data_IF_221736056097
#
_entry.id   IF_221736056097
#
_cell.length_a   1.000
_cell.length_b   1.000
_cell.length_c   1.000
_cell.angle_alpha   90.00
_cell.angle_beta   90.00
_cell.angle_gamma   90.00
#
_symmetry.space_group_name_H-M   'P 1'
#
loop_
_entity.id
_entity.type
_entity.pdbx_description
1 polymer ?
#
# COMPACT_ATOMS: atom_id res chain seq x y z
N UNK A 1 24.99 21.36 -9.67
CA UNK A 1 23.42 22.26 -10.03
C UNK A 1 22.80 20.58 -10.88
N UNK A 2 23.11 19.72 -10.89
CA UNK A 2 22.23 18.37 -11.56
C UNK A 2 21.62 17.53 -10.06
N UNK A 3 22.45 17.24 -9.03
CA UNK A 3 22.44 16.90 -8.03
C UNK A 3 21.10 17.30 -7.07
N UNK A 4 20.56 18.68 -7.60
CA UNK A 4 18.96 19.10 -7.01
C UNK A 4 17.87 18.80 -7.64
N UNK A 5 17.87 17.95 -8.95
CA UNK A 5 16.85 17.65 -9.94
C UNK A 5 16.97 15.97 -9.39
N UNK A 6 17.91 15.20 -8.94
CA UNK A 6 17.96 14.00 -8.04
C UNK A 6 16.91 13.91 -6.82
N UNK A 7 16.71 14.78 -6.72
CA UNK A 7 15.98 15.05 -4.63
C UNK A 7 14.08 15.11 -5.30
N UNK A 8 13.89 15.15 -6.70
CA UNK A 8 12.40 15.12 -7.18
C UNK A 8 12.89 14.19 -8.43
N UNK A 9 13.56 12.97 -8.47
CA UNK A 9 13.54 11.80 -8.56
C UNK A 9 13.55 10.77 -7.54
N UNK A 10 12.98 10.55 -6.21
CA UNK A 10 12.51 9.70 -5.89
C UNK A 10 12.42 8.34 -6.09
N UNK A 11 13.72 7.73 -6.53
CA UNK A 11 13.55 6.06 -7.15
C UNK A 11 13.14 5.54 -5.72
N UNK A 12 12.06 4.91 -6.08
CA UNK A 12 11.27 4.58 -4.20
C UNK A 12 12.17 3.78 -3.51
N UNK A 13 13.32 3.16 -3.91
CA UNK A 13 14.47 2.38 -2.96
C UNK A 13 15.07 4.20 -2.03
N UNK A 14 14.97 5.00 -2.59
CA UNK A 14 15.52 6.14 -1.56
C UNK A 14 14.38 6.68 -0.46
N UNK A 15 12.99 6.74 -0.93
CA UNK A 15 11.78 7.13 -0.02
C UNK A 15 11.47 5.68 1.13
N UNK A 16 11.69 4.30 0.65
CA UNK A 16 11.70 3.27 1.36
C UNK A 16 12.79 3.62 2.33
N UNK A 17 13.86 4.04 2.34
CA UNK A 17 15.02 4.42 3.48
C UNK A 17 15.18 5.38 4.07
N UNK A 18 14.70 6.78 3.33
CA UNK A 18 14.05 7.60 4.22
C UNK A 18 13.23 7.39 5.46
N UNK A 19 11.94 7.29 4.91
CA UNK A 19 11.15 5.83 5.94
C UNK A 19 11.08 5.43 7.26
N UNK A 20 12.50 4.34 6.96
CA UNK A 20 12.85 3.77 7.59
C UNK A 20 13.96 4.88 8.85
N UNK A 21 14.84 5.57 8.19
CA UNK A 21 15.50 6.65 9.20
C UNK A 21 14.52 7.52 10.11
N UNK A 22 13.27 7.80 9.35
CA UNK A 22 12.30 8.44 10.10
C UNK A 22 11.76 7.56 11.51
N UNK A 23 11.46 6.25 11.13
CA UNK A 23 11.00 5.40 12.01
C UNK A 23 12.09 5.24 13.31
N UNK A 24 13.51 5.54 13.06
CA UNK A 24 13.86 5.07 13.80
C UNK A 24 14.33 6.21 15.15
N UNK A 25 13.48 7.42 14.94
CA UNK A 25 13.69 8.58 15.85
C UNK A 25 14.94 8.68 17.02
N UNK A 26 15.98 8.59 16.46
CA UNK A 26 17.09 8.98 17.14
C UNK A 26 18.95 9.34 16.18
N UNK A 27 18.74 10.61 16.01
CA UNK A 27 19.72 11.17 14.84
C UNK A 27 20.75 10.43 14.36
N UNK A 28 21.66 9.69 15.41
CA UNK A 28 22.94 9.16 15.63
C UNK A 28 22.52 7.92 14.90
N UNK A 29 21.00 7.00 15.01
CA UNK A 29 21.08 5.62 14.46
C UNK A 29 20.77 6.08 13.20
N UNK A 30 19.99 6.78 12.53
CA UNK A 30 19.53 7.51 11.23
C UNK A 30 20.69 7.59 11.12
N UNK A 31 22.14 8.57 11.34
CA UNK A 31 22.99 8.90 10.63
C UNK A 31 23.71 7.45 9.80
N UNK A 32 24.02 6.52 11.02
CA UNK A 32 25.01 5.23 10.85
C UNK A 32 23.76 4.30 10.03
N UNK A 33 22.93 4.33 9.92
CA UNK A 33 22.29 3.54 8.75
C UNK A 33 22.07 3.73 7.40
N UNK A 34 21.97 5.21 7.53
CA UNK A 34 22.29 5.73 6.23
C UNK A 34 23.97 5.82 5.08
N UNK A 35 24.44 5.81 6.95
CA UNK A 35 26.06 5.46 6.13
C UNK A 35 26.39 3.74 5.81
N UNK A 36 25.91 3.11 6.37
CA UNK A 36 26.22 1.56 6.49
C UNK A 36 25.46 1.11 4.89
N UNK A 37 24.17 1.71 4.67
CA UNK A 37 23.82 1.79 3.00
C UNK A 37 24.27 2.50 1.75
N UNK A 38 24.82 3.38 1.92
CA UNK A 38 26.02 4.65 1.02
C UNK A 38 27.36 3.82 1.00
N UNK A 39 27.55 2.92 2.02
CA UNK A 39 28.86 1.77 2.21
C UNK A 39 28.40 0.63 1.28
N UNK A 40 27.33 0.11 1.38
CA UNK A 40 26.93 -1.15 0.66
C UNK A 40 26.53 -0.77 -0.58
N UNK A 41 26.15 0.28 -1.07
CA UNK A 41 25.69 0.55 -2.82
C UNK A 41 26.89 0.92 -3.41
N UNK A 42 27.70 2.28 -2.82
CA UNK A 42 29.08 2.47 -3.54
C UNK A 42 29.66 1.60 -4.60
N UNK A 43 30.18 0.33 -3.61
CA UNK A 43 30.64 -0.41 -5.00
C UNK A 43 30.07 -0.86 -6.19
N UNK A 44 28.25 -1.47 -6.06
CA UNK A 44 27.52 -1.58 -7.23
C UNK A 44 27.40 0.09 -8.26
N UNK A 45 27.52 1.19 -7.40
CA UNK A 45 27.16 2.48 -8.35
C UNK A 45 28.60 2.90 -8.90
N UNK A 46 29.66 2.65 -8.29
CA UNK A 46 31.13 2.71 -9.03
C UNK A 46 31.41 1.35 -9.99
N UNK A 47 30.97 0.27 -10.47
CA UNK A 47 31.27 -0.98 -11.03
C UNK A 47 30.33 -0.22 -12.20
N UNK A 48 28.93 0.12 -11.77
CA UNK A 48 28.10 0.98 -13.26
C UNK A 48 28.75 1.90 -13.94
N UNK A 49 29.24 2.93 -12.72
CA UNK A 49 29.85 4.30 -13.66
C UNK A 49 31.03 4.14 -14.54
N UNK A 50 32.33 2.78 -13.93
CA UNK A 50 33.39 2.40 -14.96
C UNK A 50 32.64 1.71 -15.96
N UNK A 51 31.52 0.81 -16.26
CA UNK A 51 31.36 -0.07 -17.16
C UNK A 51 31.11 0.91 -18.20
N UNK A 52 29.68 2.05 -17.98
CA UNK A 52 29.42 2.97 -18.51
C UNK A 52 30.74 3.83 -19.24
N UNK A 53 31.85 4.29 -18.87
CA UNK A 53 33.01 5.15 -19.03
C UNK A 53 33.63 3.91 -20.43
N UNK A 54 33.57 2.56 -19.91
CA UNK A 54 34.55 1.98 -20.49
C UNK A 54 34.12 1.58 -22.00
N UNK A 55 32.70 1.99 -22.48
CA UNK A 55 31.79 1.66 -23.59
C UNK A 55 31.65 2.57 -24.70
N UNK A 56 32.29 2.94 -25.69
CA UNK A 56 33.02 3.69 -26.83
C UNK A 56 31.76 3.88 -27.74
N UNK A 57 31.40 5.44 -28.09
CA UNK A 57 30.66 6.08 -29.05
C UNK A 57 29.49 5.79 -29.50
N UNK A 58 28.75 4.69 -29.90
CA UNK A 58 27.51 4.06 -30.57
C UNK A 58 26.92 3.91 -29.31
N UNK A 59 27.07 2.61 -28.97
CA UNK A 59 26.15 1.63 -27.82
C UNK A 59 25.76 2.92 -26.79
N UNK A 60 26.68 3.69 -26.45
CA UNK A 60 26.47 4.16 -25.22
C UNK A 60 25.48 5.08 -25.51
N UNK A 61 25.21 5.70 -26.52
CA UNK A 61 24.28 6.87 -27.14
C UNK A 61 22.81 5.77 -27.31
N UNK A 62 22.97 4.98 -27.78
CA UNK A 62 21.79 3.82 -27.90
C UNK A 62 21.15 3.50 -26.67
N UNK A 63 22.36 2.99 -25.49
CA UNK A 63 21.63 3.04 -24.07
C UNK A 63 21.59 3.87 -23.30
N UNK A 64 21.89 5.16 -23.35
CA UNK A 64 21.60 6.37 -22.05
C UNK A 64 19.87 6.93 -23.17
N UNK A 65 19.70 6.93 -24.73
CA UNK A 65 18.62 7.03 -25.20
C UNK A 65 16.87 5.91 -25.02
N UNK A 66 17.75 4.18 -25.04
CA UNK A 66 16.96 3.74 -24.11
C UNK A 66 16.89 3.95 -22.92
N UNK A 67 17.63 3.50 -22.09
CA UNK A 67 16.99 4.09 -20.71
C UNK A 67 16.43 5.48 -20.56
N UNK A 68 16.51 6.37 -20.67
CA UNK A 68 15.84 7.53 -20.74
C UNK A 68 14.32 7.29 -21.60
N UNK A 69 14.24 6.27 -22.73
CA UNK A 69 12.89 6.17 -22.97
C UNK A 69 12.27 5.21 -22.34
N UNK A 70 12.82 4.20 -21.28
CA UNK A 70 12.40 3.68 -20.43
C UNK A 70 11.70 4.55 -18.85
N UNK A 71 12.64 5.30 -18.73
CA UNK A 71 12.12 6.11 -17.55
C UNK A 71 11.50 7.17 -18.08
N UNK A 72 10.88 7.40 -19.40
CA UNK A 72 9.76 8.31 -19.75
C UNK A 72 8.55 7.61 -19.57
N UNK A 73 8.43 6.01 -20.17
CA UNK A 73 7.15 5.20 -20.40
C UNK A 73 7.34 5.09 -18.88
N UNK A 74 7.89 4.73 -18.26
CA UNK A 74 7.58 4.78 -16.29
C UNK A 74 6.70 5.67 -16.02
N UNK A 75 7.53 6.94 -16.09
CA UNK A 75 7.07 8.23 -15.92
C UNK A 75 5.51 9.00 -16.06
N UNK A 76 4.93 8.27 -17.14
CA UNK A 76 4.38 8.44 -18.49
C UNK A 76 2.83 7.36 -17.35
N UNK A 77 3.59 6.52 -17.25
CA UNK A 77 2.36 4.80 -16.60
C UNK A 77 2.28 5.73 -14.92
N UNK A 78 3.16 6.15 -14.45
CA UNK A 78 3.11 6.18 -13.13
C UNK A 78 2.15 7.83 -13.31
N UNK A 79 2.44 8.70 -13.92
CA UNK A 79 1.40 10.07 -13.87
C UNK A 79 -0.02 9.88 -14.88
N UNK A 80 -0.10 8.33 -15.34
CA UNK A 80 -1.46 8.20 -15.31
C UNK A 80 -2.28 7.72 -14.14
N UNK A 81 -1.41 6.85 -13.26
CA UNK A 81 -2.02 6.22 -12.36
C UNK A 81 -2.18 7.84 -10.97
N UNK A 82 -1.15 8.60 -11.23
CA UNK A 82 -1.39 9.44 -10.20
C UNK A 82 -1.92 10.46 -10.54
N UNK A 83 -2.57 10.85 -11.85
CA UNK A 83 -3.77 11.48 -11.92
C UNK A 83 -4.85 11.06 -11.59
N UNK A 84 -5.55 9.72 -11.76
CA UNK A 84 -6.18 8.89 -11.59
C UNK A 84 -6.90 9.26 -9.89
N UNK A 85 -5.58 9.19 -9.41
CA UNK A 85 -4.91 10.11 -7.22
C UNK A 85 -5.75 10.90 -7.50
N UNK A 86 -5.37 12.11 -8.44
CA UNK A 86 -5.58 13.29 -8.19
C UNK A 86 -6.98 14.02 -8.79
N UNK A 87 -7.59 13.47 -9.63
CA UNK A 87 -8.92 13.28 -9.69
C UNK A 87 -9.86 12.74 -8.76
N UNK A 88 -9.00 11.34 -8.31
CA UNK A 88 -9.21 10.96 -6.54
C UNK A 88 -8.98 11.95 -5.37
N UNK A 89 -8.57 13.45 -5.37
CA UNK A 89 -8.69 14.33 -4.58
C UNK A 89 -9.35 13.51 -3.16
N UNK A 90 -8.97 13.24 -1.66
CA UNK A 90 -9.34 12.76 -0.86
C UNK A 90 -10.99 13.40 -0.46
N UNK A 91 -11.91 13.06 -1.20
CA UNK A 91 -13.41 12.96 -0.85
C UNK A 91 -13.15 11.80 0.53
N UNK A 92 -13.19 11.81 1.37
CA UNK A 92 -13.79 10.98 2.42
C UNK A 92 -14.87 10.33 1.50
N UNK A 93 -14.95 8.94 1.21
CA UNK A 93 -15.97 8.00 0.48
C UNK A 93 -16.25 7.72 -0.82
N UNK A 94 -15.73 6.67 -1.36
CA UNK A 94 -16.64 6.13 -2.15
C UNK A 94 -17.34 5.11 -1.25
N UNK A 95 -18.49 5.53 -1.17
CA UNK A 95 -19.45 4.35 -0.59
C UNK A 95 -20.07 3.79 -1.19
N UNK A 96 -19.24 2.18 -1.14
CA UNK A 96 -20.53 1.07 -2.21
C UNK A 96 -21.51 0.87 -1.59
N UNK A 97 -22.46 1.48 -1.58
CA UNK A 97 -24.05 1.20 -1.01
C UNK A 97 -23.83 -0.28 -0.82
N UNK A 98 -24.22 -0.76 0.33
CA UNK A 98 -24.91 -1.90 0.55
C UNK A 98 -26.01 -2.11 0.60
N UNK A 99 -26.77 -3.46 -0.11
CA UNK A 99 -28.06 -3.46 -0.26
C UNK A 99 -28.63 -3.84 0.85
N UNK A 100 -29.78 -2.67 1.57
CA UNK A 100 -30.48 -3.08 3.11
C UNK A 100 -31.45 -4.03 2.79
N UNK A 101 -31.32 -4.99 3.28
CA UNK A 101 -32.73 -6.02 3.22
C UNK A 101 -32.73 -6.71 5.03
N UNK A 102 -33.82 -5.95 5.39
CA UNK A 102 -34.39 -6.42 6.41
C UNK A 102 -33.49 -6.76 7.67
N UNK A 103 -33.80 -6.13 8.54
CA UNK A 103 -33.01 -5.96 9.66
C UNK A 103 -31.65 -6.12 10.50
N UNK A 104 -30.66 -6.75 9.17
CA UNK A 104 -29.30 -7.26 9.22
C UNK A 104 -28.65 -6.31 8.03
N UNK A 105 -27.55 -5.45 8.35
CA UNK A 105 -26.88 -5.46 7.37
C UNK A 105 -25.41 -6.27 6.66
N UNK A 106 -25.85 -6.98 5.52
CA UNK A 106 -24.57 -7.15 5.01
C UNK A 106 -23.71 -7.09 4.18
N UNK A 107 -22.61 -7.05 4.41
CA UNK A 107 -21.16 -7.05 3.79
C UNK A 107 -20.76 -7.87 3.24
N UNK A 108 -19.98 -7.37 2.35
CA UNK A 108 -19.28 -8.60 1.23
C UNK A 108 -17.91 -7.98 1.24
N UNK A 109 -16.74 -9.23 1.64
CA UNK A 109 -15.59 -8.49 0.89
C UNK A 109 -15.00 -9.96 0.54
N UNK A 110 -13.83 -9.71 -0.45
CA UNK A 110 -12.81 -10.11 -0.75
C UNK A 110 -11.71 -10.18 -0.71
N UNK A 111 -10.92 -11.42 -0.49
CA UNK A 111 -9.47 -11.48 -0.26
C UNK A 111 -8.56 -11.49 -1.37
N UNK A 112 -8.38 -11.21 -2.44
CA UNK A 112 -7.61 -11.19 -3.48
C UNK A 112 -6.54 -11.92 -3.27
N UNK A 113 -6.12 -12.81 -3.95
CA UNK A 113 -4.27 -13.38 -4.10
C UNK A 113 -3.64 -12.77 -3.59
N UNK A 114 -3.00 -11.27 -4.50
CA UNK A 114 -2.45 -10.13 -4.01
C UNK A 114 -2.36 -10.00 -2.76
N UNK A 115 -3.37 -10.26 -1.54
CA UNK A 115 -3.27 -9.52 -0.17
C UNK A 115 -3.56 -8.18 -0.31
N UNK A 116 -5.20 -7.78 -1.13
CA UNK A 116 -5.72 -6.88 -1.01
C UNK A 116 -6.98 -7.03 -0.14
N UNK A 117 -7.83 -6.24 0.56
CA UNK A 117 -9.21 -6.54 0.41
C UNK A 117 -9.92 -5.61 -0.76
N UNK A 118 -11.23 -6.22 -1.01
CA UNK A 118 -12.05 -5.69 -2.14
C UNK A 118 -13.34 -5.82 -1.71
N UNK A 119 -14.44 -5.20 -1.49
CA UNK A 119 -13.96 -3.61 -1.38
C UNK A 119 -13.05 -3.11 0.22
N UNK A 120 -11.92 -2.42 0.29
CA UNK A 120 -11.41 -1.96 1.75
C UNK A 120 -12.60 -1.25 2.14
N UNK A 121 -13.15 -0.58 2.05
CA UNK A 121 -14.34 0.15 3.05
C UNK A 121 -15.61 -0.10 2.82
N UNK A 122 -16.11 0.04 3.97
CA UNK A 122 -17.48 -0.58 4.32
C UNK A 122 -18.30 0.53 5.32
N UNK A 123 -19.42 0.95 4.78
CA UNK A 123 -20.80 2.03 5.53
C UNK A 123 -21.14 1.01 5.96
N UNK A 124 -21.65 1.16 7.49
CA UNK A 124 -22.62 0.28 8.02
C UNK A 124 -23.51 1.30 9.15
N UNK A 125 -24.32 0.93 9.53
CA UNK A 125 -25.43 2.01 10.87
C UNK A 125 -25.30 1.29 11.97
N UNK A 126 -25.05 2.72 12.96
CA UNK A 126 -24.93 1.59 14.63
C UNK A 126 -26.15 1.12 15.04
N UNK A 127 -26.24 0.63 16.07
CA UNK A 127 -27.08 -0.48 17.19
C UNK A 127 -27.52 -1.36 16.15
N UNK A 128 -27.23 -1.73 14.76
CA UNK A 128 -27.41 -2.58 13.66
C UNK A 128 -26.77 -3.66 13.50
N UNK A 129 -27.16 -5.21 13.69
CA UNK A 129 -26.20 -6.05 13.67
C UNK A 129 -25.60 -6.41 12.26
N UNK A 130 -24.20 -6.51 11.90
CA UNK A 130 -23.83 -6.29 10.50
C UNK A 130 -23.25 -7.84 10.38
N UNK A 131 -24.08 -8.78 9.35
CA UNK A 131 -23.35 -9.84 9.10
C UNK A 131 -22.04 -9.67 7.84
N UNK A 132 -20.69 -10.13 7.75
CA UNK A 132 -19.69 -9.77 7.20
C UNK A 132 -19.36 -11.02 6.60
N UNK A 133 -19.72 -11.17 5.38
CA UNK A 133 -19.25 -12.07 4.76
C UNK A 133 -18.08 -12.01 3.86
N UNK A 134 -16.55 -12.67 4.29
CA UNK A 134 -15.17 -12.49 4.03
C UNK A 134 -15.04 -14.02 3.01
N UNK A 135 -14.87 -13.83 1.40
CA UNK A 135 -14.24 -14.85 0.62
C UNK A 135 -12.66 -14.76 0.61
N UNK A 136 -12.00 -15.34 1.13
CA UNK A 136 -10.67 -15.90 1.33
C UNK A 136 -10.25 -16.66 -0.13
N UNK A 137 -9.49 -15.88 -1.09
CA UNK A 137 -8.89 -16.92 -1.77
C UNK A 137 -7.79 -17.83 -1.73
N UNK A 138 -7.60 -19.27 -2.49
CA UNK A 138 -7.12 -19.66 -2.25
C UNK A 138 -5.36 -19.88 -1.85
N UNK A 139 -5.08 -18.36 -2.36
CA UNK A 139 -3.75 -18.55 -1.89
C UNK A 139 -3.80 -16.50 -1.63
N UNK A 140 -3.59 -16.11 -0.25
CA UNK A 140 -3.73 -14.78 0.60
C UNK A 140 -2.34 -14.76 1.67
N UNK A 141 -1.64 -13.99 1.26
CA UNK A 141 -0.28 -13.94 1.79
C UNK A 141 -0.64 -13.69 3.10
N UNK A 142 -0.38 -12.33 4.10
CA UNK A 142 -0.80 -12.01 5.22
C UNK A 142 -1.99 -12.16 5.46
N UNK A 143 -2.66 -11.99 4.67
CA UNK A 143 -4.02 -11.90 5.08
C UNK A 143 -5.05 -13.31 5.26
N UNK A 144 -4.69 -13.46 6.24
CA UNK A 144 -5.32 -14.58 6.64
C UNK A 144 -5.89 -15.09 8.14
N UNK A 145 -5.71 -13.47 8.91
CA UNK A 145 -6.67 -13.87 9.50
C UNK A 145 -7.43 -11.83 9.52
N UNK A 146 -8.24 -11.76 10.13
CA UNK A 146 -8.74 -10.38 9.93
C UNK A 146 -9.06 -9.81 11.48
N UNK A 147 -8.80 -8.55 11.81
CA UNK A 147 -8.85 -8.33 13.31
C UNK A 147 -8.92 -6.44 13.13
N UNK A 148 -9.94 -6.89 13.35
CA UNK A 148 -11.05 -5.23 14.23
C UNK A 148 -10.99 -4.66 15.59
N UNK A 149 -9.76 -3.99 15.70
CA UNK A 149 -9.29 -3.97 17.14
C UNK A 149 -10.56 -3.11 17.87
N UNK A 150 -11.03 -2.23 16.91
CA UNK A 150 -12.04 -1.35 17.62
C UNK A 150 -13.75 -1.98 18.43
N UNK A 151 -13.71 -3.53 18.02
CA UNK A 151 -14.72 -4.03 19.00
C UNK A 151 -14.55 -5.75 19.04
N UNK A 152 -12.74 -5.57 19.56
CA UNK A 152 -11.93 -6.92 20.10
C UNK A 152 -12.35 -8.10 19.09
N UNK A 153 -12.84 -7.69 17.73
CA UNK A 153 -12.93 -9.04 16.70
C UNK A 153 -11.30 -9.47 16.49
N UNK A 154 -11.05 -10.59 16.74
CA UNK A 154 -9.71 -11.68 16.06
C UNK A 154 -10.90 -12.85 15.20
N UNK A 155 -10.47 -12.74 13.75
CA UNK A 155 -10.92 -13.88 13.25
C UNK A 155 -9.72 -14.88 12.47
N UNK A 156 -9.44 -15.50 12.11
CA UNK A 156 -8.77 -16.39 11.83
C UNK A 156 -9.57 -17.05 10.12
N UNK A 157 -9.13 -16.49 9.38
CA UNK A 157 -10.01 -16.57 7.91
C UNK A 157 -9.66 -18.38 7.21
N UNK A 158 -10.88 -19.06 7.27
CA UNK A 158 -10.46 -20.33 6.13
C UNK A 158 -11.15 -19.99 4.77
N UNK A 159 -10.21 -20.98 4.02
CA UNK A 159 -10.11 -20.83 2.53
C UNK A 159 -12.02 -20.71 2.41
N UNK A 160 -12.01 -19.99 1.46
CA UNK A 160 -13.53 -19.63 0.94
C UNK A 160 -14.37 -18.46 2.37
N UNK A 161 -15.90 -18.94 2.26
CA UNK A 161 -16.83 -17.81 2.55
C UNK A 161 -16.34 -18.28 4.08
N UNK A 162 -15.77 -16.88 4.96
CA UNK A 162 -15.81 -16.72 6.19
C UNK A 162 -17.42 -16.00 6.46
N UNK A 163 -18.14 -16.11 7.97
CA UNK A 163 -19.14 -14.96 8.27
C UNK A 163 -18.61 -14.45 9.72
N UNK A 164 -18.68 -13.29 9.89
CA UNK A 164 -18.74 -12.92 11.30
C UNK A 164 -20.20 -12.02 11.49
N UNK A 165 -20.36 -12.08 12.34
CA UNK A 165 -21.77 -11.44 13.01
C UNK A 165 -21.53 -10.84 14.39
N UNK A 166 -21.51 -9.31 14.10
CA UNK A 166 -21.32 -8.26 14.67
C UNK A 166 -22.05 -6.82 14.88
N UNK A 167 -22.33 -6.23 15.98
CA UNK A 167 -23.11 -4.86 16.01
C UNK A 167 -21.95 -3.59 16.74
N UNK A 168 -22.27 -2.87 15.85
CA UNK A 168 -21.47 -1.62 16.27
C UNK A 168 -22.29 -0.81 17.03
N UNK A 169 -21.55 -0.72 18.09
CA UNK A 169 -22.01 0.00 19.41
C UNK A 169 -21.58 1.57 19.42
N UNK A 170 -20.35 2.14 18.38
CA UNK A 170 -19.88 3.64 18.84
C UNK A 170 -20.05 3.90 17.10
N UNK A 171 -20.06 5.08 17.02
CA UNK A 171 -20.01 5.86 15.63
C UNK A 171 -18.71 6.35 15.44
N UNK A 172 -18.09 6.35 14.54
CA UNK A 172 -16.67 6.99 13.84
C UNK A 172 -16.24 5.40 12.57
N UNK A 173 -14.99 6.13 12.58
CA UNK A 173 -14.23 5.41 11.39
C UNK A 173 -13.27 4.71 12.01
N UNK A 174 -13.27 3.09 11.68
CA UNK A 174 -12.60 2.13 12.99
C UNK A 174 -11.69 1.20 11.34
N UNK A 175 -10.38 1.49 11.88
CA UNK A 175 -10.05 0.43 10.75
C UNK A 175 -9.58 -1.27 11.18
N UNK A 176 -9.80 -1.77 10.14
CA UNK A 176 -9.45 -3.42 10.44
C UNK A 176 -8.24 -3.59 9.62
N UNK A 177 -7.83 -4.56 9.67
CA UNK A 177 -6.51 -5.07 8.84
C UNK A 177 -6.18 -6.45 9.20
N UNK A 178 -5.07 -7.34 8.35
CA UNK A 178 -4.79 -8.79 8.25
C UNK A 178 -3.67 -8.60 10.12
N UNK A 179 -3.17 -10.29 10.70
CA UNK A 179 -2.34 -10.00 11.53
C UNK A 179 -1.24 -9.21 11.85
N UNK A 180 -0.62 -9.49 10.07
CA UNK A 180 0.56 -8.54 10.06
C UNK A 180 0.25 -6.95 9.37
N UNK A 181 -0.91 -6.21 10.15
CA UNK A 181 -1.41 -5.04 9.58
C UNK A 181 -0.81 -4.14 8.50
N UNK A 182 -0.55 -5.35 7.34
CA UNK A 182 -0.07 -5.02 6.28
C UNK A 182 -1.00 -4.60 5.40
N UNK A 183 -2.26 -4.68 4.97
CA UNK A 183 -3.26 -4.92 4.08
C UNK A 183 -4.14 -4.71 5.55
N UNK A 184 -4.96 -3.33 5.17
CA UNK A 184 -5.98 -2.93 6.07
C UNK A 184 -7.35 -2.23 4.85
N UNK A 185 -8.43 -1.96 5.79
CA UNK A 185 -9.63 -1.91 5.69
C UNK A 185 -10.24 -0.68 6.25
N UNK A 186 -11.39 0.24 6.17
CA UNK A 186 -12.27 1.25 6.83
C UNK A 186 -13.42 0.53 6.89
N UNK A 187 -14.00 0.93 8.02
CA UNK A 187 -15.60 0.30 8.32
C UNK A 187 -15.40 1.88 9.01
N UNK A 188 -16.26 2.88 8.38
CA UNK A 188 -17.61 3.46 8.40
C UNK A 188 -18.73 3.53 9.12
N UNK A 189 -19.32 3.81 10.59
CA UNK A 189 -20.20 3.22 11.32
C UNK A 189 -20.90 4.86 11.61
N UNK A 190 -21.97 4.97 10.79
CA UNK A 190 -22.97 6.22 10.70
C UNK A 190 -24.20 5.83 11.65
N UNK A 191 -24.92 7.26 12.15
CA UNK A 191 -26.18 6.51 13.13
C UNK A 191 -27.30 6.39 11.96
#
# INVERSE_FOLDING_TARGET
MAGALTFFLPCGFTQAMQLYALSLGNPWLSALALGLFVLGTLPALLGIGIFFTSIKGSVRVWATLGAGAIALALSIQTAQNGLLLLSAWPTWGETTTAIQTEETQTIRMKVTPYGSYDPDVFTVKKNIPVVWEIDRADRVGCADSLILSAFDIFMPLQKGVNTITFTPDRTGTFTFSCSMGMVRGTLIVED
#
